data_IF_290777898293
#
_entry.id   IF_290777898293
#
_cell.length_a   1.000
_cell.length_b   1.000
_cell.length_c   1.000
_cell.angle_alpha   90.00
_cell.angle_beta   90.00
_cell.angle_gamma   90.00
#
_symmetry.space_group_name_H-M   'P 1'
#
loop_
_entity.id
_entity.type
_entity.pdbx_description
1 polymer ?
#
# COMPACT_ATOMS: atom_id res chain seq x y z
N UNK A 1 -33.91 1.79 -10.27
CA UNK A 1 -34.38 1.36 -8.50
C UNK A 1 -33.72 1.00 -8.26
N UNK A 2 -32.29 0.05 -8.26
CA UNK A 2 -31.15 -0.71 -7.59
C UNK A 2 -30.31 0.55 -7.06
N UNK A 3 -30.33 1.62 -7.72
CA UNK A 3 -29.41 2.73 -7.63
C UNK A 3 -29.89 3.59 -6.60
N UNK A 4 -31.31 3.57 -6.42
CA UNK A 4 -32.25 4.67 -5.56
C UNK A 4 -31.26 4.33 -3.74
N UNK A 5 -31.22 3.43 -3.61
CA UNK A 5 -30.79 3.48 -1.98
C UNK A 5 -29.33 4.11 -1.53
N UNK A 6 -28.59 3.97 -2.86
CA UNK A 6 -27.37 5.12 -2.79
C UNK A 6 -27.00 6.56 -2.56
N UNK A 7 -28.47 7.12 -3.52
CA UNK A 7 -28.65 8.02 -3.54
C UNK A 7 -28.64 9.36 -2.60
N UNK A 8 -27.70 10.20 -2.33
CA UNK A 8 -27.06 11.01 -1.20
C UNK A 8 -26.47 10.48 -0.13
N UNK A 9 -26.35 8.74 0.02
CA UNK A 9 -25.84 8.41 0.96
C UNK A 9 -24.65 8.70 1.93
N UNK A 10 -24.66 8.86 3.30
CA UNK A 10 -22.82 9.43 3.25
C UNK A 10 -22.67 8.32 3.66
N UNK A 11 -21.05 8.33 3.37
CA UNK A 11 -20.30 7.20 4.35
C UNK A 11 -19.79 7.48 5.00
N UNK A 12 -19.46 6.57 6.33
CA UNK A 12 -19.20 6.76 7.42
C UNK A 12 -17.79 6.82 7.64
N UNK A 13 -17.08 6.34 6.51
CA UNK A 13 -15.54 6.01 7.17
C UNK A 13 -15.03 7.79 6.61
N UNK A 14 -13.89 8.07 7.68
CA UNK A 14 -13.22 9.52 7.56
C UNK A 14 -12.63 9.50 5.74
N UNK A 15 -12.21 8.52 5.34
CA UNK A 15 -11.00 8.44 4.48
C UNK A 15 -12.17 8.99 3.03
N UNK A 16 -13.32 8.46 2.82
CA UNK A 16 -14.00 8.86 1.78
C UNK A 16 -14.51 10.33 1.72
N UNK A 17 -14.20 11.00 0.66
CA UNK A 17 -14.60 12.55 0.40
C UNK A 17 -16.30 12.74 -0.11
N UNK A 18 -16.91 11.65 -0.73
CA UNK A 18 -18.16 11.31 -1.54
C UNK A 18 -19.55 10.75 -0.69
N UNK A 19 -20.35 10.97 -1.11
CA UNK A 19 -21.28 10.38 -0.71
C UNK A 19 -21.18 9.02 -1.95
N UNK A 20 -22.06 7.78 -1.20
CA UNK A 20 -21.84 6.59 -2.03
C UNK A 20 -21.84 6.53 -3.70
N UNK A 21 -22.94 7.06 -3.96
CA UNK A 21 -23.27 7.62 -5.43
C UNK A 21 -22.34 8.27 -5.79
N UNK A 22 -21.82 9.61 -5.18
CA UNK A 22 -20.94 10.27 -6.15
C UNK A 22 -19.75 9.47 -6.15
N UNK A 23 -19.08 8.59 -4.87
CA UNK A 23 -17.74 7.91 -5.18
C UNK A 23 -17.83 6.53 -6.67
N UNK A 24 -19.41 6.22 -6.72
CA UNK A 24 -19.27 5.27 -7.49
C UNK A 24 -19.55 5.62 -9.12
N UNK A 25 -19.74 7.22 -8.83
CA UNK A 25 -19.56 8.00 -10.33
C UNK A 25 -18.29 8.22 -10.68
N UNK A 26 -17.44 8.73 -9.10
CA UNK A 26 -15.77 9.42 -9.54
C UNK A 26 -15.03 7.61 -9.50
N UNK A 27 -15.22 6.69 -9.25
CA UNK A 27 -14.86 5.43 -9.24
C UNK A 27 -14.70 4.92 -10.92
N UNK A 28 -16.01 4.95 -11.45
CA UNK A 28 -16.30 4.85 -13.05
C UNK A 28 -15.57 5.94 -13.74
N UNK A 29 -15.35 7.03 -13.20
CA UNK A 29 -14.74 7.87 -14.76
C UNK A 29 -13.15 7.59 -14.01
N UNK A 30 -12.94 7.79 -13.35
CA UNK A 30 -11.34 6.98 -13.15
C UNK A 30 -11.11 5.78 -13.70
N UNK A 31 -11.62 4.68 -13.92
CA UNK A 31 -11.31 3.92 -14.29
C UNK A 31 -11.83 3.93 -15.83
N UNK A 32 -12.62 5.00 -16.36
CA UNK A 32 -12.25 5.14 -17.75
C UNK A 32 -11.08 5.77 -18.54
N UNK A 33 -10.38 6.26 -17.26
CA UNK A 33 -9.26 6.68 -17.76
C UNK A 33 -8.14 5.12 -18.17
N UNK A 34 -8.49 4.24 -17.19
CA UNK A 34 -7.51 3.19 -16.94
C UNK A 34 -7.99 2.16 -18.05
N UNK A 35 -8.97 2.02 -18.87
CA UNK A 35 -9.51 0.67 -20.33
C UNK A 35 -8.47 0.90 -21.01
N UNK A 36 -7.13 1.09 -21.16
CA UNK A 36 -5.98 0.65 -22.24
C UNK A 36 -5.28 -0.11 -21.21
N UNK A 37 -5.56 -0.62 -20.42
CA UNK A 37 -5.07 -1.67 -19.71
C UNK A 37 -5.76 -3.08 -19.24
N UNK A 38 -6.45 -3.40 -19.93
CA UNK A 38 -7.57 -3.99 -19.93
C UNK A 38 -7.82 -4.74 -20.80
N UNK A 39 -8.24 -5.98 -20.94
CA UNK A 39 -8.79 -6.51 -21.74
C UNK A 39 -10.42 -6.01 -22.61
N UNK A 40 -11.24 -5.94 -20.87
CA UNK A 40 -12.92 -6.00 -20.96
C UNK A 40 -12.66 -4.79 -20.37
N UNK A 41 -13.40 -3.36 -21.25
CA UNK A 41 -13.13 -1.68 -20.50
C UNK A 41 -14.26 -1.55 -20.07
N UNK A 42 -15.17 -2.23 -21.23
CA UNK A 42 -16.33 -2.38 -20.63
C UNK A 42 -16.81 -2.63 -18.94
N UNK A 43 -16.39 -4.05 -18.35
CA UNK A 43 -16.18 -4.38 -17.25
C UNK A 43 -15.66 -3.80 -16.33
N UNK A 44 -14.83 -3.04 -16.85
CA UNK A 44 -14.12 -2.30 -15.82
C UNK A 44 -15.14 -1.15 -15.01
N UNK A 45 -15.30 -0.29 -15.95
CA UNK A 45 -16.32 0.62 -16.10
C UNK A 45 -17.77 0.61 -15.13
N UNK A 46 -18.26 -0.79 -16.21
CA UNK A 46 -18.95 -1.40 -14.97
C UNK A 46 -19.08 -1.90 -13.35
N UNK A 47 -17.79 -2.34 -13.21
CA UNK A 47 -17.36 -2.71 -12.06
C UNK A 47 -17.23 -2.11 -11.01
N UNK A 48 -16.36 -0.54 -11.64
CA UNK A 48 -15.97 0.96 -11.01
C UNK A 48 -17.38 0.96 -10.43
N UNK A 49 -18.64 1.15 -11.20
CA UNK A 49 -19.74 1.85 -11.11
C UNK A 49 -20.33 0.61 -9.92
N UNK A 50 -20.06 -0.99 -9.82
CA UNK A 50 -21.05 -1.77 -9.05
C UNK A 50 -20.57 -2.19 -8.22
N UNK A 51 -18.84 -1.92 -7.81
CA UNK A 51 -18.47 -2.45 -6.54
C UNK A 51 -18.61 -2.31 -5.68
N UNK A 52 -19.60 -0.88 -5.09
CA UNK A 52 -20.43 -0.35 -3.61
C UNK A 52 -21.39 -0.25 -3.58
N UNK A 53 -21.92 -1.13 -4.96
CA UNK A 53 -23.82 -0.66 -4.58
C UNK A 53 -24.67 -1.20 -3.52
N UNK A 54 -23.90 -2.03 -3.00
CA UNK A 54 -24.42 -2.99 -1.90
C UNK A 54 -24.66 -1.61 -0.66
N UNK A 55 -23.54 -1.08 -0.58
CA UNK A 55 -24.11 0.07 0.60
C UNK A 55 -25.02 1.10 0.39
N UNK A 56 -25.62 0.64 -0.36
CA UNK A 56 -26.92 1.20 -0.34
C UNK A 56 -28.27 0.52 0.51
N UNK A 57 -27.80 -0.65 0.79
CA UNK A 57 -28.58 -1.75 1.61
C UNK A 57 -28.09 -2.30 3.07
N UNK A 58 -29.26 -2.58 3.68
CA UNK A 58 -28.77 -3.29 4.72
C UNK A 58 -28.20 -4.40 4.80
N UNK A 59 -27.21 -4.98 5.44
CA UNK A 59 -26.27 -6.16 5.92
C UNK A 59 -24.98 -6.02 5.17
N UNK A 60 -24.33 -6.91 4.70
CA UNK A 60 -22.87 -7.15 4.63
C UNK A 60 -23.04 -6.61 2.92
N UNK A 61 -22.64 -5.68 2.65
CA UNK A 61 -22.17 -4.65 0.79
C UNK A 61 -21.56 -5.12 0.28
N UNK A 62 -20.43 -5.84 0.47
CA UNK A 62 -20.16 -7.05 -0.69
C UNK A 62 -21.29 -7.89 -0.94
N UNK A 63 -21.93 -8.87 0.05
CA UNK A 63 -22.87 -10.31 -0.32
C UNK A 63 -23.97 -9.57 -1.08
N UNK A 64 -24.35 -8.25 -0.84
CA UNK A 64 -25.14 -7.92 -1.22
C UNK A 64 -24.95 -6.65 -2.49
N UNK A 65 -24.51 -6.68 -2.99
CA UNK A 65 -23.92 -5.75 -4.24
C UNK A 65 -23.62 -7.27 -5.06
N UNK A 66 -22.85 -8.41 -4.77
CA UNK A 66 -23.10 -9.41 -5.25
C UNK A 66 -24.37 -9.99 -6.26
N UNK A 67 -25.16 -10.08 -5.22
CA UNK A 67 -26.28 -9.84 -5.64
C UNK A 67 -27.68 -9.11 -6.24
N UNK A 68 -26.93 -8.21 -6.08
CA UNK A 68 -27.46 -6.99 -7.11
C UNK A 68 -27.10 -6.90 -8.25
N UNK A 69 -25.63 -7.14 -8.46
CA UNK A 69 -25.08 -7.61 -10.12
C UNK A 69 -25.65 -8.60 -10.86
N UNK A 70 -26.02 -9.49 -9.87
CA UNK A 70 -26.97 -11.09 -10.51
C UNK A 70 -28.18 -10.41 -10.90
N UNK A 71 -28.53 -10.24 -10.43
CA UNK A 71 -30.17 -9.39 -10.83
C UNK A 71 -29.76 -7.99 -11.87
N UNK A 72 -28.81 -7.16 -11.73
CA UNK A 72 -29.09 -6.26 -13.11
C UNK A 72 -27.79 -6.56 -14.07
N UNK A 73 -27.34 -7.39 -13.96
CA UNK A 73 -26.45 -7.74 -15.26
C UNK A 73 -27.04 -8.37 -16.28
N UNK A 74 -28.05 -9.50 -16.59
CA UNK A 74 -28.55 -10.03 -17.42
C UNK A 74 -30.09 -9.13 -17.76
N UNK A 75 -30.11 -7.95 -17.26
CA UNK A 75 -31.30 -6.70 -17.70
C UNK A 75 -30.33 -5.97 -18.50
N UNK A 76 -29.05 -5.78 -18.41
CA UNK A 76 -28.17 -5.14 -19.04
C UNK A 76 -27.76 -5.77 -20.70
N UNK A 77 -27.71 -6.92 -20.89
CA UNK A 77 -27.69 -7.60 -21.70
C UNK A 77 -26.48 -8.61 -21.89
N UNK A 78 -25.79 -8.07 -20.35
CA UNK A 78 -24.33 -9.01 -19.91
C UNK A 78 -24.91 -10.45 -20.20
N UNK A 79 -23.84 -11.52 -20.72
CA UNK A 79 -23.62 -13.11 -20.54
C UNK A 79 -23.09 -13.17 -19.25
N UNK A 80 -23.30 -14.40 -18.90
CA UNK A 80 -23.29 -15.08 -17.58
C UNK A 80 -21.75 -14.79 -17.53
N UNK A 81 -21.01 -15.51 -17.84
CA UNK A 81 -19.57 -15.27 -17.87
C UNK A 81 -19.05 -13.50 -17.37
N UNK A 82 -20.03 -12.60 -18.00
CA UNK A 82 -19.28 -11.30 -17.74
C UNK A 82 -20.34 -10.82 -16.43
N UNK A 83 -21.22 -11.82 -16.07
CA UNK A 83 -21.83 -11.55 -14.25
C UNK A 83 -21.00 -12.17 -13.56
N UNK A 84 -20.70 -13.07 -13.72
CA UNK A 84 -19.78 -13.81 -13.10
C UNK A 84 -18.19 -13.06 -12.32
N UNK A 85 -17.68 -12.15 -13.44
CA UNK A 85 -16.51 -11.34 -13.83
C UNK A 85 -16.52 -10.31 -12.93
N UNK A 86 -17.97 -9.76 -12.41
CA UNK A 86 -18.31 -8.49 -12.31
C UNK A 86 -18.61 -8.86 -11.19
N UNK A 87 -19.59 -9.83 -10.62
CA UNK A 87 -19.62 -10.23 -9.26
C UNK A 87 -18.44 -10.64 -8.52
N UNK A 88 -17.38 -11.39 -9.22
CA UNK A 88 -15.49 -11.44 -8.78
C UNK A 88 -15.34 -10.03 -8.54
N UNK A 89 -15.46 -9.33 -8.69
CA UNK A 89 -15.10 -7.86 -9.21
C UNK A 89 -15.68 -7.33 -7.97
N UNK A 90 -16.81 -7.42 -7.43
CA UNK A 90 -17.14 -7.09 -6.00
C UNK A 90 -17.10 -7.68 -4.77
N UNK A 91 -16.41 -9.24 -5.32
CA UNK A 91 -16.39 -9.65 -3.80
C UNK A 91 -14.93 -9.07 -3.46
N UNK A 92 -14.34 -9.49 -4.40
CA UNK A 92 -12.88 -9.36 -4.42
C UNK A 92 -12.18 -7.37 -4.15
N UNK A 93 -13.08 -6.56 -4.27
CA UNK A 93 -12.71 -5.63 -4.71
C UNK A 93 -11.35 -4.71 -3.48
N UNK A 94 -11.26 -5.08 -2.23
CA UNK A 94 -10.80 -4.96 -1.31
C UNK A 94 -9.39 -6.25 -1.18
N UNK A 95 -9.17 -7.13 -1.86
CA UNK A 95 -8.32 -8.11 -2.11
C UNK A 95 -6.88 -7.72 -2.28
N UNK A 96 -6.39 -6.52 -3.53
CA UNK A 96 -5.11 -6.24 -3.21
C UNK A 96 -5.01 -5.40 -2.63
N UNK A 97 -5.80 -4.11 -2.10
CA UNK A 97 -5.08 -3.23 -1.06
C UNK A 97 -5.14 -3.94 -0.35
N UNK A 98 -5.54 -4.75 0.70
CA UNK A 98 -5.51 -5.43 1.55
C UNK A 98 -4.53 -6.01 2.39
N UNK A 99 -3.94 -7.37 1.16
CA UNK A 99 -3.40 -8.14 1.11
C UNK A 99 -1.37 -7.45 0.45
N UNK A 100 -1.64 -6.43 -0.18
CA UNK A 100 -0.39 -5.69 -0.74
C UNK A 100 -0.52 -4.74 0.81
N UNK A 101 -0.83 -4.47 1.72
CA UNK A 101 -0.40 -3.49 3.23
C UNK A 101 -0.24 -4.53 4.03
N UNK A 102 -0.99 -5.56 3.96
CA UNK A 102 -0.96 -6.35 5.48
C UNK A 102 -0.47 -7.41 5.32
N UNK A 103 0.09 -8.24 4.34
CA UNK A 103 0.63 -9.65 4.35
C UNK A 103 2.04 -9.46 3.41
N UNK A 104 2.56 -10.21 4.12
CA UNK A 104 3.82 -10.59 3.28
C UNK A 104 3.74 -11.10 1.68
N UNK A 105 4.56 -10.30 1.06
CA UNK A 105 4.55 -10.46 -0.47
C UNK A 105 5.55 -11.82 -0.40
N UNK A 106 6.60 -12.12 0.02
CA UNK A 106 7.69 -12.90 -0.27
C UNK A 106 6.82 -14.63 -0.03
N UNK A 107 6.01 -14.09 1.01
CA UNK A 107 5.09 -15.96 0.84
C UNK A 107 4.82 -16.35 -0.57
N UNK A 108 4.55 -17.54 -0.25
CA UNK A 108 4.20 -18.28 -1.44
C UNK A 108 2.62 -18.15 -1.50
N UNK A 109 2.18 -18.95 -0.28
CA UNK A 109 1.21 -19.13 0.20
C UNK A 109 0.19 -17.80 -0.12
N UNK A 110 0.59 -16.79 0.60
CA UNK A 110 0.46 -15.08 0.30
C UNK A 110 -0.67 -15.03 -1.12
N UNK A 111 0.88 -15.35 -2.33
CA UNK A 111 0.54 -14.99 -3.77
C UNK A 111 -0.41 -15.83 -4.36
N UNK A 112 0.01 -17.26 -3.45
CA UNK A 112 -1.17 -18.34 -3.98
C UNK A 112 -2.54 -18.48 -3.77
N UNK A 113 -2.83 -18.08 -2.51
CA UNK A 113 -4.57 -17.51 -2.24
C UNK A 113 -4.67 -16.41 -3.14
N UNK A 114 -4.18 -15.47 -3.59
CA UNK A 114 -4.90 -14.42 -4.71
C UNK A 114 -4.67 -15.12 -6.14
N UNK A 115 -3.85 -15.40 -5.93
CA UNK A 115 -4.43 -15.78 -7.53
C UNK A 115 -5.14 -17.33 -7.81
N UNK A 116 -5.81 -17.78 -6.90
CA UNK A 116 -6.60 -19.08 -6.87
C UNK A 116 -7.84 -18.24 -6.86
N UNK A 117 -8.07 -17.16 -5.82
CA UNK A 117 -9.07 -15.59 -5.55
C UNK A 117 -9.61 -15.93 -6.83
N UNK A 118 -8.63 -15.05 -7.84
CA UNK A 118 -9.22 -14.55 -8.97
C UNK A 118 -9.38 -14.94 -10.18
N UNK A 119 -8.45 -16.73 -10.22
CA UNK A 119 -8.50 -17.56 -11.15
C UNK A 119 -7.76 -17.56 -12.39
N UNK A 120 -7.74 -15.95 -13.04
CA UNK A 120 -7.65 -15.98 -14.41
C UNK A 120 -6.26 -13.80 -14.38
N UNK A 121 -6.05 -14.22 -15.28
CA UNK A 121 -5.39 -12.96 -15.47
C UNK A 121 -6.44 -11.88 -16.16
N UNK A 122 -7.65 -11.83 -16.67
CA UNK A 122 -8.08 -10.95 -16.84
C UNK A 122 -8.75 -10.34 -15.88
N UNK A 123 -9.40 -11.52 -14.48
CA UNK A 123 -10.01 -10.61 -13.38
C UNK A 123 -8.78 -10.19 -12.45
N UNK A 124 -7.73 -10.24 -12.79
CA UNK A 124 -6.59 -9.86 -11.80
C UNK A 124 -6.52 -8.36 -12.28
N UNK A 125 -6.01 -8.30 -14.21
CA UNK A 125 -5.96 -6.65 -14.43
C UNK A 125 -7.48 -6.02 -14.33
N UNK A 126 -8.53 -6.55 -14.63
CA UNK A 126 -9.32 -5.79 -13.91
C UNK A 126 -9.49 -5.26 -12.67
N UNK A 127 -9.46 -6.44 -11.48
CA UNK A 127 -9.31 -6.08 -10.00
C UNK A 127 -8.18 -4.96 -9.65
N UNK A 128 -6.92 -4.84 -10.33
CA UNK A 128 -6.28 -3.93 -10.52
C UNK A 128 -6.59 -2.44 -10.78
N UNK A 129 -6.90 -2.37 -11.79
CA UNK A 129 -7.53 -1.03 -12.59
C UNK A 129 -8.64 -0.81 -11.19
N UNK A 130 -9.50 -1.65 -11.01
CA UNK A 130 -10.37 -0.67 -10.34
C UNK A 130 -10.12 -0.50 -8.65
N UNK A 131 -8.98 -1.55 -8.20
CA UNK A 131 -8.51 -0.78 -7.30
C UNK A 131 -7.60 0.33 -7.23
N UNK A 132 -7.09 0.79 -8.01
CA UNK A 132 -6.61 2.44 -8.48
C UNK A 132 -7.71 3.51 -8.65
N UNK A 133 -8.87 2.43 -9.48
CA UNK A 133 -9.79 3.76 -9.67
C UNK A 133 -10.68 4.39 -8.19
N UNK A 134 -11.01 3.21 -7.39
CA UNK A 134 -11.55 3.20 -6.39
C UNK A 134 -10.86 4.00 -5.07
N UNK A 135 -9.51 3.96 -5.56
CA UNK A 135 -8.22 4.58 -4.06
C UNK A 135 -8.58 5.84 -4.41
N UNK A 136 -8.58 6.64 -5.77
CA UNK A 136 -8.66 7.53 -6.10
C UNK A 136 -9.78 8.21 -6.14
N UNK A 137 -10.94 7.77 -6.10
CA UNK A 137 -12.10 8.06 -5.61
C UNK A 137 -12.27 8.37 -4.16
N UNK A 138 -11.62 7.54 -3.70
CA UNK A 138 -11.97 6.99 -1.82
C UNK A 138 -11.03 8.90 -1.31
N UNK A 139 -9.54 9.68 -1.94
CA UNK A 139 -9.54 10.42 -1.86
C UNK A 139 -7.80 10.45 -1.64
N UNK A 140 -7.44 11.25 -1.66
CA UNK A 140 -5.66 12.18 -1.38
C UNK A 140 -4.82 10.79 -0.98
N UNK A 141 -5.11 10.92 0.24
CA UNK A 141 -4.26 9.49 1.28
C UNK A 141 -5.02 8.18 1.09
N UNK A 142 -6.01 7.78 0.14
CA UNK A 142 -5.89 6.32 -0.18
C UNK A 142 -5.12 5.62 -1.18
N UNK A 143 -4.52 6.60 -1.76
CA UNK A 143 -3.88 6.32 -3.11
C UNK A 143 -2.40 7.03 -3.23
N UNK A 144 -1.52 6.59 -3.09
CA UNK A 144 0.01 7.31 -2.88
C UNK A 144 1.26 6.30 -3.31
N UNK A 145 2.08 6.79 -3.59
CA UNK A 145 3.74 6.45 -4.37
C UNK A 145 3.90 4.76 -4.04
N UNK A 146 3.55 4.92 -2.90
CA UNK A 146 3.99 3.71 -1.58
C UNK A 146 2.37 2.39 -1.62
N UNK A 147 1.80 2.43 -1.93
CA UNK A 147 0.41 1.66 -2.30
C UNK A 147 0.68 1.69 -3.30
N UNK A 148 0.33 2.42 -4.29
CA UNK A 148 0.74 1.80 -5.87
C UNK A 148 2.01 1.12 -6.23
N UNK A 149 2.95 1.05 -5.59
CA UNK A 149 4.28 0.13 -5.91
C UNK A 149 3.64 -1.00 -5.05
N UNK A 150 3.43 -1.24 -4.04
CA UNK A 150 2.89 -2.39 -3.19
C UNK A 150 2.02 -3.36 -3.78
N UNK A 151 0.79 -2.81 -4.42
CA UNK A 151 -0.07 -3.32 -5.22
C UNK A 151 0.19 -3.63 -6.75
N UNK A 152 1.33 -2.74 -7.42
CA UNK A 152 1.77 -2.95 -8.96
C UNK A 152 2.68 -4.48 -8.50
N UNK A 153 3.27 -4.69 -7.58
CA UNK A 153 4.25 -5.58 -6.74
C UNK A 153 3.58 -7.47 -6.45
N UNK A 154 2.33 -6.99 -5.79
CA UNK A 154 1.27 -7.87 -5.59
C UNK A 154 0.79 -8.61 -7.11
N UNK A 155 0.14 -7.32 -7.68
CA UNK A 155 -0.28 -7.61 -9.37
C UNK A 155 0.96 -8.20 -9.31
N UNK A 156 1.92 -7.51 -10.12
CA UNK A 156 3.11 -8.51 -11.25
C UNK A 156 2.95 -10.28 -10.88
N UNK A 157 3.44 -10.46 -9.12
CA UNK A 157 3.88 -11.62 -8.70
C UNK A 157 2.47 -12.85 -9.02
N UNK A 158 1.32 -12.25 -8.69
CA UNK A 158 0.22 -12.80 -8.69
C UNK A 158 -0.05 -13.11 -10.80
N UNK A 159 0.34 -12.16 -11.22
CA UNK A 159 0.14 -12.61 -12.64
C UNK A 159 1.03 -13.42 -13.28
N UNK A 160 2.23 -14.08 -12.84
CA UNK A 160 3.33 -14.98 -13.30
C UNK A 160 2.67 -16.29 -12.72
N UNK A 161 1.87 -16.15 -11.57
CA UNK A 161 1.42 -17.64 -11.28
C UNK A 161 0.37 -17.74 -12.14
N UNK A 162 -0.60 -16.86 -12.41
CA UNK A 162 -1.82 -16.56 -13.37
C UNK A 162 -1.10 -17.29 -14.70
N UNK A 163 -0.58 -16.75 -15.26
CA UNK A 163 0.36 -16.86 -16.67
C UNK A 163 1.28 -18.64 -16.47
N UNK A 164 1.25 -19.51 -15.40
CA UNK A 164 1.57 -20.47 -15.41
C UNK A 164 2.99 -21.10 -14.83
N UNK A 165 3.61 -19.52 -13.90
CA UNK A 165 4.95 -19.64 -13.64
C UNK A 165 4.56 -19.79 -12.51
N UNK A 166 6.12 -20.58 -11.85
CA UNK A 166 6.31 -21.06 -10.34
C UNK A 166 5.93 -19.82 -9.27
N UNK A 167 5.21 -20.07 -8.44
CA UNK A 167 5.27 -19.03 -7.22
C UNK A 167 6.51 -18.86 -6.46
N UNK A 168 7.29 -19.79 -6.41
CA UNK A 168 8.56 -20.11 -6.21
C UNK A 168 9.59 -18.98 -6.99
N UNK A 169 9.50 -18.86 -8.37
CA UNK A 169 10.31 -17.51 -8.80
C UNK A 169 9.55 -16.38 -8.95
N UNK A 170 8.54 -16.14 -8.08
CA UNK A 170 8.55 -14.91 -7.44
C UNK A 170 8.50 -14.23 -6.06
N UNK A 171 8.12 -14.93 -5.55
CA UNK A 171 8.59 -15.22 -3.49
C UNK A 171 9.98 -15.13 -3.40
N UNK A 172 10.56 -15.55 -4.41
CA UNK A 172 12.38 -15.08 -3.70
C UNK A 172 12.51 -13.99 -3.23
N UNK A 173 12.87 -13.74 -1.82
CA UNK A 173 13.04 -12.68 -1.50
C UNK A 173 14.55 -12.36 -2.05
N UNK A 174 14.20 -10.70 -3.07
CA UNK A 174 15.06 -9.63 -3.23
C UNK A 174 16.36 -9.60 -1.86
N UNK A 175 16.07 -9.57 -0.56
CA UNK A 175 17.14 -9.59 -0.35
C UNK A 175 16.79 -10.72 1.00
N UNK A 176 18.06 -11.32 1.53
CA UNK A 176 19.77 -10.36 1.42
C UNK A 176 19.85 -10.87 -0.57
N UNK A 177 20.60 -9.88 -0.90
CA UNK A 177 20.98 -9.96 -2.13
C UNK A 177 22.39 -10.91 -2.11
N UNK A 178 22.63 -11.36 -3.36
CA UNK A 178 23.89 -12.29 -3.24
C UNK A 178 25.15 -11.50 -2.63
N UNK A 179 25.43 -10.33 -2.84
CA UNK A 179 26.69 -8.96 -2.32
C UNK A 179 26.89 -9.34 -0.66
N UNK A 180 24.84 -9.67 -0.01
CA UNK A 180 24.83 -9.21 1.35
C UNK A 180 25.41 -10.48 1.78
N UNK A 181 25.02 -11.81 1.08
CA UNK A 181 24.76 -12.97 1.60
C UNK A 181 26.64 -13.34 2.07
N UNK A 182 27.05 -12.65 0.74
CA UNK A 182 28.60 -13.09 1.03
C UNK A 182 29.01 -12.44 2.17
N UNK A 183 29.15 -10.66 2.44
CA UNK A 183 29.00 -10.21 3.82
C UNK A 183 28.99 -10.66 4.83
N UNK A 184 27.74 -11.31 4.96
CA UNK A 184 26.89 -12.28 6.03
C UNK A 184 28.24 -13.76 6.22
N UNK A 185 28.25 -14.45 5.44
CA UNK A 185 29.52 -15.58 5.34
C UNK A 185 30.49 -15.61 5.66
N UNK A 186 30.62 -14.50 5.24
CA UNK A 186 31.98 -13.83 6.11
C UNK A 186 32.31 -12.96 7.27
N UNK A 187 31.49 -13.25 7.45
CA UNK A 187 31.20 -12.38 9.26
C UNK A 187 31.68 -11.30 9.13
N UNK A 188 31.24 -9.91 8.09
CA UNK A 188 31.63 -8.74 7.95
C UNK A 188 31.18 -7.68 8.45
N UNK A 189 30.73 -7.23 9.23
CA UNK A 189 30.07 -5.57 9.45
C UNK A 189 30.25 -4.68 8.30
N UNK A 190 29.30 -4.32 7.37
CA UNK A 190 29.05 -3.76 6.29
C UNK A 190 27.86 -2.32 6.67
N UNK A 191 28.33 -1.40 6.42
CA UNK A 191 27.19 -0.43 6.39
C UNK A 191 26.99 0.15 4.81
N UNK A 192 26.38 -0.21 3.84
CA UNK A 192 26.38 0.19 2.84
C UNK A 192 25.00 1.24 2.25
N UNK A 193 25.03 1.66 0.94
CA UNK A 193 24.05 2.26 0.25
C UNK A 193 24.07 2.33 -1.35
N UNK A 194 22.99 2.22 -1.84
CA UNK A 194 22.98 2.17 -3.24
C UNK A 194 21.64 2.82 -3.72
N UNK A 195 21.70 3.87 -4.23
CA UNK A 195 20.57 4.93 -4.33
C UNK A 195 20.34 5.45 -2.67
N UNK A 196 18.51 4.91 -2.71
CA UNK A 196 17.50 4.99 -1.84
C UNK A 196 17.70 3.85 -1.02
N UNK A 197 18.19 2.94 -1.01
CA UNK A 197 18.42 1.45 -0.34
C UNK A 197 20.09 1.89 0.45
N UNK A 198 19.72 1.79 1.93
CA UNK A 198 20.40 1.61 2.81
C UNK A 198 20.60 -0.05 3.67
N UNK A 199 21.80 -0.45 3.62
CA UNK A 199 22.04 -2.25 3.70
C UNK A 199 23.00 -2.15 5.01
N UNK A 200 22.65 -3.23 6.00
CA UNK A 200 23.70 -3.10 6.67
C UNK A 200 23.85 -4.51 7.29
N UNK A 201 25.06 -5.04 7.05
CA UNK A 201 25.27 -6.37 7.56
C UNK A 201 26.22 -6.16 9.31
N UNK A 202 25.31 -7.03 10.30
CA UNK A 202 26.29 -6.91 11.15
C UNK A 202 26.13 -8.17 12.31
N UNK A 203 26.33 -8.93 12.97
CA UNK A 203 26.29 -9.74 13.97
C UNK A 203 24.86 -9.61 14.90
N UNK A 204 23.75 -10.54 15.09
CA UNK A 204 22.56 -10.79 14.86
C UNK A 204 22.69 -9.96 16.99
N UNK A 205 21.99 -9.41 16.90
CA UNK A 205 21.53 -9.02 18.58
C UNK A 205 20.22 -8.22 18.63
N UNK A 206 19.50 -8.61 19.74
CA UNK A 206 18.52 -7.96 20.25
C UNK A 206 18.42 -6.81 19.72
N UNK A 207 17.65 -6.00 19.15
CA UNK A 207 17.35 -4.76 18.84
C UNK A 207 18.30 -4.34 17.79
N UNK A 208 18.98 -4.80 17.35
CA UNK A 208 19.90 -4.43 16.39
C UNK A 208 19.21 -3.73 14.84
N UNK A 209 17.64 -4.02 14.44
CA UNK A 209 17.60 -3.56 13.38
C UNK A 209 16.46 -2.30 14.32
N UNK A 210 16.23 -2.30 15.12
CA UNK A 210 15.52 -1.00 15.94
C UNK A 210 16.82 -0.08 16.27
N UNK A 211 17.66 -0.02 16.31
CA UNK A 211 18.74 1.07 16.35
C UNK A 211 19.13 1.42 15.05
N UNK A 212 19.44 0.54 14.17
CA UNK A 212 19.62 0.82 12.31
C UNK A 212 18.15 2.58 12.47
N UNK A 213 17.03 1.56 12.33
CA UNK A 213 15.66 2.36 12.35
C UNK A 213 16.09 4.04 13.16
N UNK A 214 16.29 3.75 14.43
CA UNK A 214 16.41 5.03 15.04
C UNK A 214 17.57 5.78 14.89
N UNK A 215 18.35 5.68 14.11
CA UNK A 215 19.81 6.28 13.90
C UNK A 215 19.68 6.69 12.20
N UNK A 216 18.74 6.24 11.44
CA UNK A 216 17.09 6.95 10.29
C UNK A 216 17.21 7.91 10.86
N UNK A 217 15.87 7.66 11.69
CA UNK A 217 15.42 8.62 12.23
C UNK A 217 15.56 9.58 12.91
N UNK A 218 17.12 9.36 13.53
CA UNK A 218 17.97 10.97 13.75
C UNK A 218 17.91 11.82 12.96
N UNK A 219 18.80 11.35 11.97
CA UNK A 219 19.09 11.69 10.57
C UNK A 219 18.11 12.10 9.88
N UNK A 220 16.70 12.24 10.38
CA UNK A 220 15.28 12.70 9.60
C UNK A 220 14.98 11.97 7.94
N UNK A 221 15.63 10.65 8.21
CA UNK A 221 15.29 10.09 7.26
C UNK A 221 13.70 9.28 7.22
N UNK A 222 12.95 9.57 6.45
CA UNK A 222 11.40 8.75 6.38
C UNK A 222 11.79 7.41 5.46
N UNK A 223 11.40 6.06 6.44
CA UNK A 223 11.80 4.66 6.03
C UNK A 223 10.25 4.41 5.10
N UNK A 224 10.40 3.81 4.15
CA UNK A 224 9.69 3.20 2.81
C UNK A 224 9.31 2.24 3.72
N UNK A 225 10.03 1.29 3.30
CA UNK A 225 9.92 -0.26 3.72
C UNK A 225 11.45 -0.69 4.12
N UNK A 226 11.42 -1.47 5.10
CA UNK A 226 11.83 -2.38 5.55
C UNK A 226 12.19 -3.82 5.45
N UNK A 227 13.13 -4.43 5.42
CA UNK A 227 13.89 -5.74 5.35
C UNK A 227 14.85 -6.31 6.42
N UNK A 228 14.84 -7.21 6.72
CA UNK A 228 15.39 -7.99 8.00
C UNK A 228 15.62 -9.49 7.34
N UNK A 229 16.53 -9.67 8.10
CA UNK A 229 17.28 -11.58 7.87
C UNK A 229 18.48 -11.66 8.82
N UNK A 230 18.26 -12.99 9.23
CA UNK A 230 19.16 -13.53 10.02
C UNK A 230 19.16 -14.83 9.81
N UNK A 231 20.73 -15.10 9.73
CA UNK A 231 20.92 -16.67 9.31
C UNK A 231 21.69 -17.57 10.72
N UNK A 232 21.66 -18.48 10.52
CA UNK A 232 22.29 -19.51 11.71
C UNK A 232 23.47 -19.65 12.53
N UNK A 233 24.35 -18.69 11.33
CA UNK A 233 25.98 -18.56 11.82
C UNK A 233 25.89 -17.27 12.83
N UNK A 234 24.52 -16.62 13.33
CA UNK A 234 24.74 -15.15 14.38
C UNK A 234 24.99 -14.00 13.28
N UNK A 235 24.69 -14.17 12.05
CA UNK A 235 24.38 -12.77 11.24
C UNK A 235 23.30 -12.09 11.47
N UNK A 236 22.97 -10.94 11.08
CA UNK A 236 21.68 -10.44 10.45
C UNK A 236 21.99 -9.15 9.30
N UNK A 237 21.12 -8.94 8.84
CA UNK A 237 21.29 -8.06 7.62
C UNK A 237 19.74 -7.46 7.52
N UNK A 238 20.14 -5.89 7.55
CA UNK A 238 18.89 -4.95 7.37
C UNK A 238 18.98 -4.41 6.46
N UNK A 239 17.92 -4.03 5.45
CA UNK A 239 17.41 -3.07 4.24
C UNK A 239 16.28 -1.98 4.40
N UNK A 240 17.05 -1.16 4.34
CA UNK A 240 15.63 0.17 4.83
C UNK A 240 16.13 0.75 3.02
N UNK A 241 14.56 1.01 2.59
CA UNK A 241 14.50 2.13 1.55
C UNK A 241 13.91 3.22 2.31
N UNK A 242 14.84 4.28 1.59
CA UNK A 242 14.14 5.76 1.99
C UNK A 242 13.72 6.74 1.15
N UNK A 243 13.36 7.51 1.86
CA UNK A 243 12.72 9.11 1.17
C UNK A 243 14.14 10.19 1.19
N UNK A 244 14.42 9.87 0.08
CA UNK A 244 16.10 11.03 -0.37
C UNK A 244 15.61 12.38 -0.12
N UNK A 245 16.02 13.13 1.12
CA UNK A 245 15.56 14.69 1.07
C UNK A 245 16.41 14.87 -0.02
N UNK A 246 15.05 16.15 -0.23
CA UNK A 246 15.63 17.38 -1.79
C UNK A 246 17.01 18.02 -0.93
N UNK A 247 17.23 18.41 -0.08
CA UNK A 247 18.71 19.27 0.54
C UNK A 247 19.87 18.16 0.67
N UNK A 248 19.60 16.76 0.08
CA UNK A 248 20.64 15.96 0.10
C UNK A 248 20.74 15.51 1.30
N UNK A 249 21.61 14.26 1.83
CA UNK A 249 21.70 13.41 3.19
C UNK A 249 24.08 13.69 3.11
N UNK A 250 24.02 14.05 4.36
CA UNK A 250 25.01 13.62 5.10
C UNK A 250 25.41 12.08 5.04
N UNK A 251 25.94 11.31 3.20
CA UNK A 251 26.05 9.78 3.86
C UNK A 251 26.90 9.87 5.15
N UNK A 252 28.23 10.24 5.13
CA UNK A 252 29.66 9.80 5.83
C UNK A 252 29.01 10.34 7.64
N UNK A 253 27.97 11.41 8.24
CA UNK A 253 27.59 11.36 8.98
C UNK A 253 26.61 10.33 9.32
N UNK A 254 25.97 9.90 8.62
CA UNK A 254 25.16 9.00 8.85
C UNK A 254 25.36 7.25 8.68
N UNK A 255 26.59 7.29 8.11
CA UNK A 255 27.43 5.87 8.35
C UNK A 255 28.30 5.60 9.49
N UNK A 256 28.68 6.62 10.08
CA UNK A 256 29.54 6.68 11.37
C UNK A 256 28.91 6.66 12.50
N UNK A 257 27.16 7.29 12.71
CA UNK A 257 26.34 6.95 13.50
C UNK A 257 25.99 5.79 13.46
N UNK A 258 25.43 5.19 12.40
CA UNK A 258 25.47 3.56 12.29
C UNK A 258 26.65 2.60 12.96
N UNK A 259 27.64 2.59 12.36
CA UNK A 259 28.59 1.99 12.89
C UNK A 259 28.96 2.11 14.63
N UNK A 260 28.49 3.53 14.73
CA UNK A 260 28.80 3.84 16.42
C UNK A 260 27.67 3.16 16.92
N UNK A 261 26.33 3.21 16.56
CA UNK A 261 25.42 2.23 16.91
C UNK A 261 25.64 0.49 17.30
N UNK A 262 25.99 0.14 15.81
CA UNK A 262 25.98 -1.10 16.05
C UNK A 262 27.22 -1.50 17.25
N UNK A 263 28.06 -0.53 17.56
CA UNK A 263 29.39 -1.06 18.28
C UNK A 263 28.53 -0.13 19.97
N UNK A 264 27.13 -0.25 19.68
CA UNK A 264 26.61 0.11 21.23
C UNK A 264 27.12 1.34 21.93
N UNK A 265 27.82 2.43 20.94
CA UNK A 265 28.57 3.78 21.21
C UNK A 265 27.55 4.48 21.19
N UNK A 266 25.98 4.87 21.05
CA UNK A 266 24.84 5.58 20.36
C UNK A 266 23.63 5.67 21.03
N UNK A 267 23.74 6.77 22.23
CA UNK A 267 22.58 6.82 23.09
C UNK A 267 21.56 7.29 22.42
N UNK A 268 20.78 5.97 21.30
CA UNK A 268 20.10 6.70 20.44
C UNK A 268 18.76 6.70 21.06
N UNK A 269 18.13 5.98 22.49
CA UNK A 269 16.75 6.32 22.77
C UNK A 269 16.71 7.40 23.51
N UNK A 270 18.20 8.20 24.23
CA UNK A 270 18.17 9.63 24.65
C UNK A 270 17.94 10.84 23.20
N UNK A 271 18.53 10.62 22.11
CA UNK A 271 18.66 11.53 21.35
C UNK A 271 17.53 11.44 21.00
N UNK A 272 16.53 10.65 20.39
CA UNK A 272 15.30 10.58 19.56
C UNK A 272 14.60 11.26 20.63
N UNK A 273 14.10 10.89 22.06
CA UNK A 273 13.38 11.83 23.11
C UNK A 273 13.73 13.46 22.74
N UNK A 274 14.86 13.34 23.22
CA UNK A 274 15.64 15.12 23.11
C UNK A 274 15.14 15.95 21.51
N UNK A 275 14.95 15.03 20.64
CA UNK A 275 14.47 15.34 19.23
C UNK A 275 13.28 15.70 18.83
N UNK A 276 12.65 14.52 20.06
CA UNK A 276 11.27 14.95 20.25
C UNK A 276 10.74 15.94 20.67
N UNK A 277 11.19 15.88 21.64
CA UNK A 277 10.98 17.75 22.03
C UNK A 277 11.12 18.95 21.70
N UNK A 278 12.28 18.76 20.64
CA UNK A 278 12.60 20.04 20.02
C UNK A 278 11.83 20.47 19.21
N UNK A 279 10.72 18.93 18.19
CA UNK A 279 9.73 19.22 17.59
C UNK A 279 8.41 19.48 18.23
N UNK A 280 8.21 18.88 19.00
CA UNK A 280 6.94 19.47 19.69
C UNK A 280 6.96 20.91 20.21
N UNK A 281 8.14 21.68 20.65
CA UNK A 281 8.09 22.97 20.84
C UNK A 281 8.56 23.67 19.61
N UNK A 282 8.64 23.31 18.49
CA UNK A 282 8.56 24.26 16.96
C UNK A 282 7.48 24.37 16.58
N UNK A 283 6.63 23.05 16.52
CA UNK A 283 5.21 22.77 16.22
C UNK A 283 4.22 23.61 17.30
N UNK A 284 4.89 24.19 18.44
CA UNK A 284 3.70 25.34 19.25
C UNK A 284 4.37 26.32 18.95
N UNK A 285 5.67 26.57 18.61
CA UNK A 285 5.82 28.44 18.11
C UNK A 285 4.84 28.60 17.02
N UNK A 286 5.38 27.54 15.79
CA UNK A 286 4.27 27.49 14.40
C UNK A 286 2.82 27.27 14.40
N UNK A 287 2.14 26.91 15.96
CA UNK A 287 0.78 27.05 15.57
C UNK A 287 0.06 28.53 15.74
N UNK A 288 -0.21 29.09 14.90
CA UNK A 288 -0.32 30.70 14.98
C UNK A 288 -2.23 30.13 15.85
N UNK A 289 -2.04 30.79 16.88
CA UNK A 289 -3.37 30.90 17.53
C UNK A 289 -4.71 30.81 16.35
N UNK A 290 -5.42 29.88 16.51
CA UNK A 290 -6.64 29.62 15.62
C UNK A 290 -7.14 30.86 15.49
N UNK A 291 -7.75 31.81 15.11
CA UNK A 291 -8.44 33.06 15.51
C UNK A 291 -10.05 32.33 15.67
N UNK A 292 -10.46 33.26 16.35
CA UNK A 292 -12.21 33.08 16.53
C UNK A 292 -12.60 32.65 14.91
N UNK A 293 -13.29 31.29 15.06
CA UNK A 293 -14.33 31.13 14.03
C UNK A 293 -15.01 32.16 13.81
N UNK A 294 -14.61 32.30 11.98
CA UNK A 294 -15.48 33.16 11.55
C UNK A 294 -16.48 32.29 10.31
N UNK A 295 -17.90 32.60 11.09
CA UNK A 295 -19.03 31.83 10.40
C UNK A 295 -19.47 33.42 9.01
N UNK A 296 -19.73 33.35 7.59
CA UNK A 296 -19.97 33.90 6.69
C UNK A 296 -21.39 33.86 6.15
N UNK A 297 -22.02 34.02 6.20
CA UNK A 297 -23.44 33.90 5.54
C UNK A 297 -23.39 34.47 4.22
N UNK A 298 -23.45 34.12 3.28
CA UNK A 298 -23.73 34.33 1.51
C UNK A 298 -25.20 34.34 1.63
N UNK A 299 -25.82 35.29 2.19
CA UNK A 299 -27.22 35.10 1.78
C UNK A 299 -27.17 35.55 -0.06
N UNK A 300 -26.91 34.97 -0.69
CA UNK A 300 -27.74 35.08 -2.64
C UNK A 300 -28.99 34.40 -2.81
N UNK A 301 -29.87 35.99 -2.88
CA UNK A 301 -31.24 35.44 -3.35
C UNK A 301 -31.62 34.97 -4.57
#
# INVERSE_FOLDING_TARGET
PEWEPNRSKPQRNAYHRFTVDRHLWEAAANAAELVGRVSRPDLLVLGALFHDLGKGYPGDHTIVGMDLVRQVGPKLGLTPADVDTLVAMVEHHLLLPDVASRRDLTDEATISQVADALGSVERLDLLHALTEADSLATGPSAWGSWKEELVNELAARVRHVLGGGDVAEVTWRLFPDAETLLLMAAAEVAVGRRDDLITVVSPDSAGVFSQVAGVLSLHGLDVLTASAHSDEQGMAASQFRIVLPETGMNWRSLKTDLSRALAHQLAIEARLVERAKTYRRRRRTQAEQPGPPKVVFHDDA
#
